data_IF_685674452448
#
_entry.id   IF_685674452448
#
_cell.length_a   1.000
_cell.length_b   1.000
_cell.length_c   1.000
_cell.angle_alpha   90.00
_cell.angle_beta   90.00
_cell.angle_gamma   90.00
#
_symmetry.space_group_name_H-M   'P 1'
#
loop_
_entity.id
_entity.type
_entity.pdbx_description
1 polymer ?
#
# COMPACT_ATOMS: atom_id res chain seq x y z
N UNK A 1 5.76 4.26 5.04
CA UNK A 1 5.77 3.45 3.49
C UNK A 1 5.57 3.77 2.56
N UNK A 2 4.60 4.86 2.65
CA UNK A 2 4.62 5.45 0.98
C UNK A 2 6.14 6.56 0.96
N UNK A 3 6.55 7.21 1.82
CA UNK A 3 7.41 8.11 1.61
C UNK A 3 9.22 7.30 1.27
N UNK A 4 9.28 6.24 2.14
CA UNK A 4 10.43 5.04 1.05
C UNK A 4 9.96 5.55 0.14
N UNK A 5 8.85 4.71 -0.49
CA UNK A 5 8.41 4.78 -1.79
C UNK A 5 9.18 5.81 -2.75
N UNK A 6 8.81 7.12 -2.06
CA UNK A 6 9.12 8.46 -2.69
C UNK A 6 10.60 8.63 -2.83
N UNK A 7 11.60 8.41 -1.71
CA UNK A 7 12.52 8.43 -1.49
C UNK A 7 13.40 7.63 -2.19
N UNK A 8 13.01 6.17 -2.52
CA UNK A 8 13.26 5.11 -3.46
C UNK A 8 13.01 5.80 -4.47
N UNK A 9 11.55 6.20 -5.34
CA UNK A 9 11.95 6.44 -6.88
C UNK A 9 12.41 7.85 -7.03
N UNK A 10 13.20 8.26 -6.19
CA UNK A 10 13.99 9.77 -6.47
C UNK A 10 15.40 9.24 -6.68
N UNK A 11 15.93 8.06 -6.39
CA UNK A 11 17.41 7.69 -5.96
C UNK A 11 17.48 6.61 -6.87
N UNK A 12 16.59 5.50 -6.97
CA UNK A 12 17.30 4.24 -7.62
C UNK A 12 17.23 4.77 -9.83
N UNK A 13 18.35 4.63 -9.94
CA UNK A 13 18.07 4.33 -11.43
C UNK A 13 17.82 3.88 -12.15
N UNK A 14 17.07 3.60 -13.26
CA UNK A 14 17.07 2.87 -14.51
C UNK A 14 16.63 3.39 -15.92
N UNK A 15 17.39 2.66 -16.76
CA UNK A 15 17.25 3.36 -18.42
C UNK A 15 17.88 4.92 -18.35
N UNK A 16 18.91 4.87 -17.26
CA UNK A 16 19.84 5.86 -17.65
C UNK A 16 19.15 7.49 -16.78
N UNK A 17 18.09 7.20 -15.85
CA UNK A 17 17.62 8.06 -14.97
C UNK A 17 17.07 7.78 -13.93
N UNK A 18 16.50 8.68 -12.72
CA UNK A 18 16.05 8.24 -11.57
C UNK A 18 14.59 7.85 -12.04
N UNK A 19 14.06 6.98 -11.39
CA UNK A 19 12.42 6.17 -11.68
C UNK A 19 11.61 6.98 -11.81
N UNK A 20 11.46 7.85 -11.04
CA UNK A 20 10.64 8.87 -10.37
C UNK A 20 10.15 9.97 -11.82
N UNK A 21 10.98 9.85 -12.47
CA UNK A 21 10.75 10.05 -14.58
C UNK A 21 10.06 9.48 -15.22
N UNK A 22 9.80 8.29 -14.22
CA UNK A 22 8.69 7.39 -15.71
C UNK A 22 6.97 7.75 -15.11
N UNK A 23 6.04 8.15 -16.28
CA UNK A 23 4.55 8.27 -15.27
C UNK A 23 4.25 6.98 -14.77
N UNK A 24 4.36 6.05 -15.17
CA UNK A 24 3.87 4.65 -14.27
C UNK A 24 4.11 4.75 -13.05
N UNK A 25 5.67 4.82 -12.64
CA UNK A 25 6.30 5.30 -11.34
C UNK A 25 5.13 6.20 -10.80
N UNK A 26 5.30 7.10 -11.01
CA UNK A 26 4.00 8.41 -10.31
C UNK A 26 2.97 8.54 -9.90
N UNK A 27 2.23 7.69 -11.73
CA UNK A 27 0.79 7.15 -11.30
C UNK A 27 0.68 5.93 -9.84
N UNK A 28 1.93 5.05 -10.00
CA UNK A 28 1.52 4.23 -8.86
C UNK A 28 1.80 4.77 -7.47
N UNK A 29 2.72 5.51 -7.19
CA UNK A 29 2.75 6.25 -6.32
C UNK A 29 1.19 6.92 -6.05
N UNK A 30 0.53 7.57 -6.61
CA UNK A 30 -0.42 8.41 -6.30
C UNK A 30 -1.47 7.56 -6.16
N UNK A 31 -1.47 5.94 -6.85
CA UNK A 31 -2.81 5.35 -6.66
C UNK A 31 -2.20 4.35 -5.20
N UNK A 32 -0.97 4.44 -4.59
CA UNK A 32 -0.52 4.07 -3.38
C UNK A 32 -1.07 4.80 -2.17
N UNK A 33 -0.78 6.53 -2.61
CA UNK A 33 -1.51 7.17 -1.66
C UNK A 33 -3.02 7.66 -1.44
N UNK A 34 -3.72 7.26 -2.48
CA UNK A 34 -4.71 7.44 -2.47
C UNK A 34 -5.41 6.04 -1.68
N UNK A 35 -5.12 5.15 -2.14
CA UNK A 35 -5.56 3.70 -0.89
C UNK A 35 -5.22 3.87 0.10
N UNK A 36 -4.05 4.23 0.19
CA UNK A 36 -3.99 4.86 1.84
C UNK A 36 -4.35 5.82 2.83
N UNK A 37 -5.30 6.38 2.10
CA UNK A 37 -5.99 8.20 2.47
C UNK A 37 -7.97 6.83 2.52
N UNK A 38 -7.85 6.16 1.47
CA UNK A 38 -9.40 5.55 1.49
C UNK A 38 -9.41 4.29 2.61
N UNK A 39 -8.25 3.87 2.85
CA UNK A 39 -8.13 2.54 3.49
C UNK A 39 -7.92 3.55 5.21
N UNK A 40 -7.47 4.16 5.45
CA UNK A 40 -7.61 5.39 6.51
C UNK A 40 -9.25 6.11 6.91
N UNK A 41 -9.93 6.55 6.10
CA UNK A 41 -11.13 6.94 6.05
C UNK A 41 -12.27 5.83 6.33
N UNK A 42 -11.88 4.53 5.62
CA UNK A 42 -12.84 3.26 5.98
C UNK A 42 -12.56 2.86 7.85
N UNK A 43 -11.39 2.99 7.73
CA UNK A 43 -10.76 2.29 9.31
C UNK A 43 -11.71 3.84 10.48
N UNK A 44 -11.36 4.55 9.97
CA UNK A 44 -12.45 5.76 10.97
C UNK A 44 -13.78 5.14 11.01
N UNK A 45 -14.47 5.15 9.54
CA UNK A 45 -15.77 4.92 9.51
C UNK A 45 -16.44 3.26 10.26
N UNK A 46 -15.44 2.74 10.61
CA UNK A 46 -15.44 1.41 11.40
C UNK A 46 -15.74 1.53 12.75
N UNK A 47 -14.86 3.10 13.24
CA UNK A 47 -15.15 3.27 14.62
C UNK A 47 -16.63 3.70 14.94
N UNK A 48 -16.94 4.42 13.77
CA UNK A 48 -17.96 5.41 14.32
C UNK A 48 -19.17 4.47 13.54
N UNK A 49 -19.42 3.79 12.86
CA UNK A 49 -21.18 2.84 11.74
C UNK A 49 -20.70 1.64 12.69
N UNK A 50 -21.01 1.43 13.90
CA UNK A 50 -20.62 0.27 14.78
C UNK A 50 -21.69 -0.84 14.18
N UNK A 51 -22.77 -1.03 13.12
CA UNK A 51 -23.51 -2.06 12.31
C UNK A 51 -22.90 -2.41 11.01
N UNK A 52 -21.92 -1.59 10.37
CA UNK A 52 -20.73 -2.16 10.07
C UNK A 52 -19.82 -1.93 9.78
N UNK A 53 -19.06 -2.31 10.81
CA UNK A 53 -18.01 -1.98 11.40
C UNK A 53 -16.71 -2.91 10.41
N UNK A 54 -17.85 -4.12 10.78
CA UNK A 54 -17.09 -5.57 9.71
C UNK A 54 -16.92 -5.10 8.30
N UNK A 55 -17.52 -4.48 7.47
CA UNK A 55 -17.59 -3.86 5.95
C UNK A 55 -16.96 -3.14 6.04
N UNK A 56 -17.07 -2.09 7.19
CA UNK A 56 -15.48 -1.33 6.79
C UNK A 56 -14.27 -1.29 7.01
N UNK A 57 -14.16 -2.52 7.88
CA UNK A 57 -13.09 -2.75 8.53
C UNK A 57 -12.26 -3.61 6.88
N UNK A 58 -12.93 -4.85 6.46
CA UNK A 58 -12.90 -5.08 5.32
C UNK A 58 -12.27 -4.12 4.20
N UNK A 59 -13.06 -3.12 3.90
CA UNK A 59 -12.78 -2.37 3.05
C UNK A 59 -11.16 -1.40 3.39
N UNK A 60 -11.29 -1.04 4.45
CA UNK A 60 -9.68 -0.39 5.10
C UNK A 60 -8.29 -1.90 4.63
N UNK A 61 -8.83 -3.16 5.27
CA UNK A 61 -7.86 -3.72 4.81
C UNK A 61 -7.01 -3.72 3.54
N UNK A 62 -8.55 -4.35 2.95
CA UNK A 62 -8.09 -4.48 1.20
C UNK A 62 -7.75 -2.99 0.48
N UNK A 63 -7.48 -1.91 1.31
CA UNK A 63 -7.60 -0.55 -0.09
C UNK A 63 -6.16 -0.50 0.84
N UNK A 64 -5.65 -0.79 1.97
CA UNK A 64 -4.11 -0.91 2.51
C UNK A 64 -3.33 -1.98 2.22
N UNK A 65 -3.92 -2.73 1.91
CA UNK A 65 -3.16 -3.97 0.82
C UNK A 65 -2.79 -3.96 -0.38
N UNK A 66 -3.44 -2.95 -1.07
CA UNK A 66 -3.46 -2.19 -2.53
C UNK A 66 -2.11 -0.99 -2.09
N UNK A 67 -2.07 -0.34 -1.09
CA UNK A 67 -1.40 0.69 -0.80
C UNK A 67 0.06 0.32 -0.71
N UNK A 68 0.25 -1.00 0.06
CA UNK A 68 1.36 -2.00 0.22
C UNK A 68 2.22 -2.72 -1.26
N UNK A 69 0.95 -3.07 -1.78
CA UNK A 69 0.95 -3.55 -2.79
C UNK A 69 1.75 -3.01 -3.80
N UNK A 70 1.77 -1.46 -4.25
CA UNK A 70 1.83 -0.72 -5.53
C UNK A 70 3.09 -0.05 -4.67
N UNK A 71 3.48 0.12 -3.37
CA UNK A 71 4.96 0.60 -3.10
C UNK A 71 5.68 -0.51 -3.11
N UNK A 72 5.56 -1.90 -3.31
CA UNK A 72 6.26 -2.83 -2.76
C UNK A 72 6.81 -2.97 -4.53
N UNK A 73 5.63 -2.47 -5.50
CA UNK A 73 5.83 -2.82 -7.20
C UNK A 73 7.05 -1.52 -7.47
N UNK A 74 7.00 -0.56 -6.60
CA UNK A 74 7.49 0.49 -7.06
C UNK A 74 9.22 0.06 -6.58
N UNK A 75 9.51 -0.51 -5.57
CA UNK A 75 10.65 -0.71 -5.34
C UNK A 75 11.05 -2.09 -6.35
N UNK A 76 10.32 -3.10 -6.92
CA UNK A 76 10.89 -4.26 -7.01
C UNK A 76 11.02 -5.21 -6.87
N UNK A 77 12.14 -6.39 -6.68
CA UNK A 77 12.66 -7.48 -5.96
C UNK A 77 12.86 -7.13 -4.50
N UNK A 78 13.11 -6.19 -4.79
CA UNK A 78 14.32 -5.33 -3.09
C UNK A 78 12.70 -5.07 -2.25
N UNK A 79 11.76 -5.01 -2.83
CA UNK A 79 10.55 -4.46 -1.96
C UNK A 79 9.83 -6.00 -0.98
N UNK A 80 10.08 -6.92 -1.19
CA UNK A 80 10.11 -8.17 -0.62
C UNK A 80 11.69 -8.69 0.50
N UNK A 81 12.64 -7.92 0.48
CA UNK A 81 13.45 -7.78 1.24
C UNK A 81 13.53 -7.13 2.27
N UNK A 82 13.91 -7.46 3.46
CA UNK A 82 14.11 -7.19 5.08
C UNK A 82 14.81 -5.95 5.07
N UNK A 83 15.54 -5.09 3.80
CA UNK A 83 16.01 -3.53 3.62
C UNK A 83 15.25 -2.73 3.13
N UNK A 84 13.72 -3.07 2.63
CA UNK A 84 12.84 -2.10 2.74
C UNK A 84 11.53 -2.35 3.75
N UNK A 85 11.07 -3.51 4.25
CA UNK A 85 10.63 -3.41 5.25
C UNK A 85 9.03 -3.79 4.79
N UNK A 86 8.34 -3.36 3.65
CA UNK A 86 7.19 -3.22 3.04
C UNK A 86 6.48 -4.74 3.15
N UNK A 87 7.12 -5.86 2.95
CA UNK A 87 7.14 -7.88 3.09
C UNK A 87 6.34 -7.73 4.78
N UNK A 88 6.86 -7.07 5.74
CA UNK A 88 6.19 -6.94 7.13
C UNK A 88 4.69 -6.59 7.15
N UNK A 89 4.44 -5.17 6.63
CA UNK A 89 3.32 -4.63 6.36
C UNK A 89 2.57 -5.54 5.09
N UNK A 90 2.97 -6.03 4.38
CA UNK A 90 1.99 -6.89 3.60
C UNK A 90 1.68 -8.40 4.25
N UNK A 91 2.23 -9.07 4.97
CA UNK A 91 2.22 -9.74 5.70
C UNK A 91 1.13 -10.05 6.89
N UNK A 92 1.34 -8.95 7.44
CA UNK A 92 0.57 -7.89 8.44
C UNK A 92 -1.27 -7.95 8.07
N UNK A 93 -1.06 -6.82 6.93
CA UNK A 93 -2.11 -6.65 6.06
C UNK A 93 -2.87 -8.18 5.49
N UNK A 94 -2.40 -9.03 4.52
CA UNK A 94 -3.07 -10.32 4.72
C UNK A 94 -3.74 -10.91 5.54
N UNK A 95 -2.87 -10.68 6.76
CA UNK A 95 -3.30 -11.61 8.14
C UNK A 95 -5.06 -11.26 8.50
N UNK A 96 -5.09 -9.93 8.61
CA UNK A 96 -6.01 -9.03 8.90
C UNK A 96 -7.21 -9.00 7.58
N UNK A 97 -6.84 -8.84 6.22
CA UNK A 97 -7.62 -8.71 5.18
C UNK A 97 -8.57 -10.40 5.31
N UNK A 98 -7.50 -11.09 5.76
CA UNK A 98 -8.10 -12.72 5.56
C UNK A 98 -8.93 -12.45 6.83
N UNK A 99 -9.39 -12.04 7.69
CA UNK A 99 -10.19 -12.01 9.25
C UNK A 99 -11.53 -11.78 8.55
N UNK A 100 -11.59 -10.42 7.65
CA UNK A 100 -12.65 -10.12 7.85
C UNK A 100 -13.25 -10.02 6.17
N UNK A 101 -12.69 -11.57 5.22
CA UNK A 101 -13.80 -11.82 4.80
C UNK A 101 -12.46 -11.62 3.25
N UNK A 102 -11.39 -10.79 2.98
CA UNK A 102 -11.21 -10.42 2.06
C UNK A 102 -10.81 -11.03 0.39
N UNK A 103 -10.72 -10.11 -0.66
CA UNK A 103 -11.34 -10.76 -1.93
C UNK A 103 -11.44 -11.86 -2.23
N UNK A 104 -12.00 -13.30 -2.00
CA UNK A 104 -12.43 -14.43 -2.38
C UNK A 104 -13.14 -14.58 -3.52
#
# INVERSE_FOLDING_TARGET
MLTRSIDWARTREQFGQPIKGFQAVRHMLADAHIAREQAWTAAIAARHEAFRADVWAAQAFTLARRSIELGIQVHGGVGYTWEVGLQHHLDQVLELDSLFGGDR
#
